data_IF_003093935407
#
_entry.id   IF_003093935407
#
_cell.length_a   1.000
_cell.length_b   1.000
_cell.length_c   1.000
_cell.angle_alpha   90.00
_cell.angle_beta   90.00
_cell.angle_gamma   90.00
#
_symmetry.space_group_name_H-M   'P 1'
#
loop_
_entity.id
_entity.type
_entity.pdbx_description
1 polymer ?
#
# COMPACT_ATOMS: atom_id res chain seq x y z
N UNK A 1 11.35 46.96 -111.94
CA UNK A 1 11.48 45.52 -111.92
C UNK A 1 10.90 44.89 -110.26
N UNK A 2 10.06 44.70 -110.01
CA UNK A 2 9.12 44.12 -108.92
C UNK A 2 10.03 44.10 -107.55
N UNK A 3 9.23 43.85 -106.42
CA UNK A 3 8.36 44.33 -105.75
C UNK A 3 8.43 44.94 -104.22
N UNK A 4 7.45 45.59 -103.84
CA UNK A 4 6.77 45.99 -102.57
C UNK A 4 7.12 45.18 -100.98
N UNK A 5 7.03 46.56 -100.08
CA UNK A 5 6.39 46.09 -98.39
C UNK A 5 7.58 46.70 -98.06
N UNK A 6 7.23 47.56 -97.02
CA UNK A 6 6.37 48.61 -95.87
C UNK A 6 6.29 47.64 -95.38
N UNK A 7 5.33 47.69 -93.99
CA UNK A 7 5.20 48.67 -93.51
C UNK A 7 4.78 48.32 -92.08
N UNK A 8 5.02 48.47 -90.90
CA UNK A 8 4.22 49.33 -89.71
C UNK A 8 4.05 47.82 -88.34
N UNK A 9 4.57 47.90 -87.71
CA UNK A 9 4.56 47.64 -86.30
C UNK A 9 3.53 48.25 -85.54
N UNK A 10 2.25 48.15 -84.67
CA UNK A 10 1.99 49.25 -83.90
C UNK A 10 0.35 48.28 -83.17
N UNK A 11 -0.20 48.39 -82.00
CA UNK A 11 -1.23 48.35 -80.98
C UNK A 11 -2.40 47.22 -81.16
N UNK A 12 -2.29 46.25 -80.59
CA UNK A 12 -2.95 47.05 -78.82
C UNK A 12 -5.18 46.54 -78.93
N UNK A 13 -5.38 46.45 -78.00
CA UNK A 13 -5.70 46.03 -76.58
C UNK A 13 -7.18 45.06 -77.08
N UNK A 14 -6.90 44.23 -75.76
CA UNK A 14 -7.89 43.42 -74.42
C UNK A 14 -9.33 42.94 -74.93
N UNK A 15 -9.55 41.92 -75.46
CA UNK A 15 -10.87 41.31 -74.87
C UNK A 15 -10.68 39.59 -74.39
N UNK A 16 -11.50 40.02 -73.09
CA UNK A 16 -11.34 38.56 -72.20
C UNK A 16 -10.09 37.79 -71.93
N UNK A 17 -10.08 37.82 -70.53
CA UNK A 17 -10.20 36.92 -69.42
C UNK A 17 -10.46 35.52 -69.38
N UNK A 18 -11.13 34.75 -70.48
CA UNK A 18 -10.93 32.86 -70.98
C UNK A 18 -10.38 32.67 -71.44
N UNK A 19 -9.15 33.30 -71.85
CA UNK A 19 -7.92 32.66 -72.31
C UNK A 19 -6.26 32.41 -71.47
N UNK A 20 -6.88 32.72 -70.14
CA UNK A 20 -5.94 32.15 -68.88
C UNK A 20 -5.60 31.05 -68.23
N UNK A 21 -6.40 30.61 -68.67
CA UNK A 21 -6.47 29.05 -68.20
C UNK A 21 -5.92 28.24 -68.87
N UNK A 22 -6.16 27.87 -70.61
CA UNK A 22 -5.50 27.11 -71.30
C UNK A 22 -4.41 27.08 -72.07
N UNK A 23 -3.79 28.46 -71.02
CA UNK A 23 -1.98 29.37 -71.44
C UNK A 23 -1.03 28.85 -70.20
N UNK A 24 -1.57 27.59 -69.49
CA UNK A 24 -0.85 27.01 -67.73
C UNK A 24 -0.84 25.29 -68.31
N UNK A 25 -0.92 24.86 -69.66
CA UNK A 25 -0.88 23.65 -69.80
C UNK A 25 0.51 23.34 -70.75
N UNK A 26 1.29 24.19 -71.42
CA UNK A 26 2.17 24.35 -71.63
C UNK A 26 3.90 23.67 -70.73
N UNK A 27 3.95 22.75 -70.91
CA UNK A 27 5.15 22.27 -70.05
C UNK A 27 6.46 23.26 -69.59
N UNK A 28 6.86 23.24 -68.92
CA UNK A 28 7.96 24.27 -68.30
C UNK A 28 9.14 23.92 -69.96
N UNK A 29 9.38 23.41 -70.15
CA UNK A 29 10.07 23.36 -71.60
C UNK A 29 9.52 23.71 -72.56
N UNK A 30 8.03 24.24 -72.78
CA UNK A 30 7.71 24.71 -73.97
C UNK A 30 8.01 26.59 -73.43
N UNK A 31 7.77 26.82 -72.45
CA UNK A 31 8.40 28.56 -72.10
C UNK A 31 9.69 28.56 -72.25
N UNK A 32 10.10 27.53 -71.56
CA UNK A 32 12.33 27.48 -72.16
C UNK A 32 12.30 27.51 -73.48
N UNK A 33 11.76 27.07 -74.36
CA UNK A 33 12.27 27.37 -75.70
C UNK A 33 11.72 28.25 -76.54
N UNK A 34 10.55 29.14 -76.23
CA UNK A 34 10.42 30.38 -76.89
C UNK A 34 10.54 31.45 -76.53
N UNK A 35 11.70 31.82 -75.07
CA UNK A 35 12.06 32.76 -75.06
C UNK A 35 13.68 33.10 -75.20
N UNK A 36 14.16 31.74 -75.07
CA UNK A 36 15.60 31.78 -75.44
C UNK A 36 16.07 32.10 -76.96
N UNK A 37 15.11 32.05 -77.74
CA UNK A 37 15.52 32.92 -79.34
C UNK A 37 15.67 34.01 -79.39
N UNK A 38 15.35 35.24 -78.33
CA UNK A 38 15.26 36.44 -78.43
C UNK A 38 16.06 37.12 -77.83
N UNK A 39 16.73 36.78 -76.89
CA UNK A 39 17.83 37.98 -76.32
C UNK A 39 19.38 37.13 -75.26
N UNK A 40 20.57 37.67 -75.88
CA UNK A 40 21.43 37.12 -75.66
C UNK A 40 22.28 38.12 -74.46
N UNK A 41 21.97 38.60 -73.53
CA UNK A 41 22.81 39.36 -72.80
C UNK A 41 22.30 38.64 -71.64
N UNK A 42 23.53 38.99 -70.43
CA UNK A 42 23.62 38.13 -69.49
C UNK A 42 22.65 38.49 -68.42
N UNK A 43 22.39 40.21 -68.24
CA UNK A 43 21.07 40.22 -67.82
C UNK A 43 19.92 40.06 -67.74
N UNK A 44 19.42 39.62 -68.98
CA UNK A 44 18.09 38.91 -69.56
C UNK A 44 18.09 37.79 -68.86
N UNK A 45 19.21 37.21 -69.03
CA UNK A 45 18.83 35.42 -68.99
C UNK A 45 19.00 35.04 -67.38
N UNK A 46 19.78 36.39 -66.33
CA UNK A 46 20.12 36.15 -65.02
C UNK A 46 18.60 36.75 -64.72
N UNK A 47 17.84 37.77 -65.06
CA UNK A 47 16.39 38.10 -64.36
C UNK A 47 15.52 36.71 -64.99
N UNK A 48 15.42 36.22 -65.67
CA UNK A 48 14.91 34.97 -66.36
C UNK A 48 15.00 33.89 -65.21
N UNK A 49 16.22 33.40 -64.68
CA UNK A 49 16.64 32.52 -63.44
C UNK A 49 16.13 32.88 -62.58
N UNK A 50 16.62 34.35 -62.17
CA UNK A 50 16.01 34.62 -60.67
C UNK A 50 14.28 34.68 -60.94
N UNK A 51 13.65 34.90 -61.58
CA UNK A 51 12.24 34.47 -61.86
C UNK A 51 11.53 33.45 -61.69
N UNK A 52 12.28 32.24 -62.49
CA UNK A 52 12.18 30.57 -62.57
C UNK A 52 12.43 30.33 -61.47
N UNK A 53 13.53 30.54 -60.23
CA UNK A 53 14.02 29.81 -58.65
C UNK A 53 13.00 30.63 -58.01
N UNK A 54 12.46 31.66 -57.80
CA UNK A 54 11.07 32.42 -57.32
C UNK A 54 9.86 31.43 -57.26
N UNK A 55 9.70 31.35 -58.85
CA UNK A 55 8.68 30.36 -59.03
C UNK A 55 8.99 29.03 -58.17
N UNK A 56 10.06 28.66 -58.02
CA UNK A 56 10.08 26.60 -57.99
C UNK A 56 10.53 27.34 -56.16
N UNK A 57 10.77 28.12 -55.92
CA UNK A 57 10.31 28.59 -54.45
C UNK A 57 9.04 28.52 -53.39
N UNK A 58 8.67 29.37 -54.40
CA UNK A 58 6.93 29.39 -54.35
C UNK A 58 6.30 28.65 -54.35
N UNK A 59 6.87 27.09 -55.10
CA UNK A 59 5.83 25.96 -55.82
C UNK A 59 6.64 24.93 -54.19
N UNK A 60 7.59 25.21 -54.28
CA UNK A 60 7.86 24.11 -53.00
C UNK A 60 7.63 24.40 -51.57
N UNK A 61 7.43 25.82 -51.54
CA UNK A 61 6.35 26.19 -50.13
C UNK A 61 5.43 25.85 -50.17
N UNK A 62 4.23 26.21 -51.34
CA UNK A 62 2.84 25.50 -51.49
C UNK A 62 2.94 23.91 -50.86
N UNK A 63 3.58 23.48 -51.33
CA UNK A 63 4.40 21.82 -51.74
C UNK A 63 3.81 21.36 -50.34
N UNK A 64 4.48 22.11 -49.25
CA UNK A 64 5.11 22.22 -48.34
C UNK A 64 4.20 22.03 -47.34
N UNK A 65 3.37 23.59 -47.26
CA UNK A 65 2.63 24.08 -46.47
C UNK A 65 1.10 22.57 -46.95
N UNK A 66 0.75 22.12 -48.26
CA UNK A 66 -0.19 21.10 -48.41
C UNK A 66 0.37 20.09 -47.78
N UNK A 67 1.37 19.82 -47.56
CA UNK A 67 1.90 18.32 -47.42
C UNK A 67 1.81 18.64 -45.20
N UNK A 68 2.02 20.14 -44.83
CA UNK A 68 1.93 20.32 -43.12
C UNK A 68 0.49 19.74 -42.95
N UNK A 69 -0.82 20.72 -43.71
CA UNK A 69 -1.87 20.60 -44.09
C UNK A 69 -3.04 19.17 -43.80
N UNK A 70 -2.26 18.50 -44.74
CA UNK A 70 -2.50 16.93 -44.76
C UNK A 70 -2.04 16.28 -43.40
N UNK A 71 -1.23 16.19 -42.95
CA UNK A 71 -0.49 15.66 -41.76
C UNK A 71 -0.97 16.02 -40.63
N UNK A 72 -1.53 17.69 -40.42
CA UNK A 72 -2.58 18.10 -39.29
C UNK A 72 -3.87 17.50 -39.22
N UNK A 73 -4.39 17.57 -40.39
CA UNK A 73 -5.86 16.89 -40.44
C UNK A 73 -5.82 15.58 -40.26
N UNK A 74 -5.08 14.39 -40.97
CA UNK A 74 -5.00 12.74 -39.77
C UNK A 74 -4.36 13.24 -38.92
N UNK A 75 -3.44 14.17 -38.10
CA UNK A 75 -3.83 14.05 -36.76
C UNK A 75 -5.03 14.60 -35.88
N UNK A 76 -5.70 15.57 -36.13
CA UNK A 76 -6.79 15.68 -35.75
C UNK A 76 -7.94 14.98 -36.26
N UNK A 77 -7.78 13.72 -37.24
CA UNK A 77 -8.62 12.39 -37.26
C UNK A 77 -8.41 11.13 -36.57
N UNK A 78 -7.27 11.37 -36.18
CA UNK A 78 -6.75 10.16 -35.15
C UNK A 78 -7.07 10.77 -33.39
N UNK A 79 -6.73 11.78 -33.23
CA UNK A 79 -6.90 12.42 -32.16
C UNK A 79 -8.02 11.76 -31.34
N UNK A 80 -9.76 11.56 -31.23
CA UNK A 80 -10.72 11.21 -30.88
C UNK A 80 -10.63 9.41 -30.30
N UNK A 81 -9.73 8.89 -31.26
CA UNK A 81 -9.35 7.37 -31.05
C UNK A 81 -8.29 7.20 -29.88
N UNK A 82 -7.43 8.38 -30.37
CA UNK A 82 -6.26 7.90 -28.91
C UNK A 82 -7.13 8.19 -27.26
N UNK A 83 -7.91 9.29 -27.58
CA UNK A 83 -8.59 9.58 -26.00
C UNK A 83 -9.61 8.52 -25.64
N UNK A 84 -9.84 7.92 -26.58
CA UNK A 84 -10.86 6.72 -26.13
C UNK A 84 -9.84 5.22 -25.64
N UNK A 85 -8.95 5.23 -26.36
CA UNK A 85 -7.90 4.23 -26.18
C UNK A 85 -7.27 4.83 -24.43
N UNK A 86 -6.66 6.25 -24.26
CA UNK A 86 -6.64 6.16 -22.73
C UNK A 86 -7.23 6.03 -21.78
N UNK A 87 -8.26 6.35 -21.75
CA UNK A 87 -9.43 6.52 -21.12
C UNK A 87 -9.78 5.19 -20.67
N UNK A 88 -9.93 3.37 -21.93
CA UNK A 88 -10.10 2.92 -21.83
C UNK A 88 -8.60 1.95 -21.01
N UNK A 89 -7.24 2.47 -21.21
CA UNK A 89 -6.22 2.29 -20.51
C UNK A 89 -5.97 2.52 -18.93
N UNK A 90 -6.85 3.95 -18.59
CA UNK A 90 -7.07 4.01 -17.36
C UNK A 90 -7.84 3.41 -16.63
N UNK A 91 -9.42 3.00 -17.20
CA UNK A 91 -10.18 2.11 -17.01
C UNK A 91 -9.23 0.71 -16.55
N UNK A 92 -8.63 -0.14 -17.10
CA UNK A 92 -8.27 -1.16 -17.11
C UNK A 92 -6.86 -1.26 -15.73
N UNK A 93 -6.17 0.08 -15.23
CA UNK A 93 -4.98 -0.06 -14.52
C UNK A 93 -6.45 0.11 -13.08
N UNK A 94 -7.74 1.25 -13.26
CA UNK A 94 -8.19 0.83 -11.64
C UNK A 94 -8.88 -0.45 -11.58
N UNK A 95 -9.10 -0.93 -12.38
CA UNK A 95 -9.95 -2.43 -12.27
C UNK A 95 -8.38 -3.22 -11.63
N UNK A 96 -7.63 -2.84 -13.08
CA UNK A 96 -6.43 -3.87 -12.18
C UNK A 96 -5.69 -3.60 -10.18
N UNK A 97 -5.87 -2.71 -9.87
CA UNK A 97 -5.61 -2.04 -8.69
C UNK A 97 -6.79 -2.42 -7.68
N UNK A 98 -7.87 -2.31 -7.86
CA UNK A 98 -9.00 -2.37 -7.05
C UNK A 98 -8.64 -4.25 -7.06
N UNK A 99 -8.49 -4.97 -8.51
CA UNK A 99 -8.36 -6.86 -8.12
C UNK A 99 -6.94 -6.63 -7.07
N UNK A 100 -5.91 -6.15 -7.31
CA UNK A 100 -4.85 -6.43 -6.26
C UNK A 100 -5.37 -6.20 -5.32
N UNK A 101 -6.31 -5.18 -4.31
CA UNK A 101 -6.38 -4.98 -3.18
C UNK A 101 -7.50 -6.18 -2.80
N UNK A 102 -8.50 -6.43 -3.59
CA UNK A 102 -9.28 -7.44 -2.76
C UNK A 102 -8.38 -8.65 -2.71
N UNK A 103 -7.41 -9.14 -3.56
CA UNK A 103 -6.58 -10.51 -3.61
C UNK A 103 -6.08 -9.85 -2.12
N UNK A 104 -5.17 -8.82 -1.52
CA UNK A 104 -5.03 -8.53 -0.35
C UNK A 104 -5.56 -8.56 0.86
N UNK A 105 -7.05 -8.17 0.56
CA UNK A 105 -8.35 -8.67 1.91
C UNK A 105 -8.78 -10.17 1.85
N UNK A 106 -8.31 -10.50 0.55
CA UNK A 106 -8.75 -11.95 0.41
C UNK A 106 -7.67 -12.91 1.05
N UNK A 107 -6.34 -12.69 1.11
CA UNK A 107 -5.57 -13.27 1.98
C UNK A 107 -5.13 -13.02 3.16
N UNK A 108 -5.79 -11.95 3.67
CA UNK A 108 -5.45 -11.30 4.61
C UNK A 108 -6.55 -12.02 5.09
N UNK A 109 -7.71 -12.49 5.00
CA UNK A 109 -9.09 -13.54 5.58
C UNK A 109 -8.90 -14.87 5.87
N UNK A 110 -8.11 -14.81 4.66
CA UNK A 110 -7.71 -16.73 4.88
C UNK A 110 -6.48 -16.76 5.48
N UNK A 111 -5.66 -16.09 6.24
CA UNK A 111 -4.88 -16.38 7.00
C UNK A 111 -5.22 -15.48 8.34
N UNK A 112 -6.57 -15.10 8.77
CA UNK A 112 -6.96 -14.90 9.79
C UNK A 112 -7.68 -16.32 10.21
N UNK A 113 -8.54 -16.64 9.14
CA UNK A 113 -9.47 -18.14 9.08
C UNK A 113 -8.55 -19.44 9.36
N UNK A 114 -7.09 -19.25 8.58
CA UNK A 114 -6.45 -20.66 8.85
C UNK A 114 -5.57 -20.66 10.48
N UNK A 115 -5.35 -19.50 10.88
CA UNK A 115 -5.13 -18.90 11.90
C UNK A 115 -5.48 -19.58 12.66
N UNK A 116 -7.23 -18.96 12.87
CA UNK A 116 -8.45 -19.87 14.06
C UNK A 116 -8.72 -20.88 13.67
N UNK A 117 -8.55 -21.77 12.45
CA UNK A 117 -8.72 -23.02 12.54
C UNK A 117 -7.39 -23.90 12.96
N UNK A 118 -6.17 -23.31 12.79
CA UNK A 118 -4.66 -23.71 14.19
C UNK A 118 -5.13 -23.50 15.31
N UNK A 119 -6.10 -22.45 15.77
CA UNK A 119 -5.96 -22.10 17.19
C UNK A 119 -7.14 -23.15 17.04
N UNK A 120 -8.49 -23.22 16.83
CA UNK A 120 -9.08 -24.56 16.80
C UNK A 120 -8.82 -26.22 17.23
N UNK A 121 -7.65 -26.24 16.31
CA UNK A 121 -7.05 -27.73 16.28
C UNK A 121 -6.29 -28.18 17.39
N UNK A 122 -5.24 -27.11 17.65
CA UNK A 122 -4.04 -27.28 18.42
C UNK A 122 -4.12 -26.47 19.98
N UNK A 123 -5.40 -25.53 19.81
CA UNK A 123 -5.40 -24.59 20.68
C UNK A 123 -5.43 -25.16 22.57
N UNK A 124 -4.18 -24.84 22.93
CA UNK A 124 -4.65 -24.99 24.59
C UNK A 124 -4.00 -26.71 24.89
N UNK A 125 -3.68 -27.00 24.09
CA UNK A 125 -3.14 -28.81 25.00
C UNK A 125 -2.47 -28.63 25.78
N UNK A 126 -1.36 -28.03 25.34
CA UNK A 126 0.12 -28.41 26.16
C UNK A 126 0.11 -26.88 27.30
N UNK A 127 -0.46 -25.88 27.43
CA UNK A 127 -0.80 -24.67 27.94
C UNK A 127 -2.13 -25.25 29.41
N UNK A 128 -3.07 -25.94 29.26
CA UNK A 128 -4.30 -26.59 29.78
C UNK A 128 -3.48 -27.56 30.15
N UNK A 129 -2.90 -28.94 30.05
CA UNK A 129 -1.98 -29.69 30.76
C UNK A 129 -1.10 -28.85 31.47
N UNK A 130 -0.22 -28.21 31.38
CA UNK A 130 0.53 -27.34 32.89
C UNK A 130 -0.54 -26.93 33.70
N UNK A 131 -1.96 -26.15 32.85
CA UNK A 131 -2.87 -25.55 34.09
C UNK A 131 -3.50 -26.70 35.03
N UNK A 132 -3.59 -27.85 34.24
CA UNK A 132 -4.19 -28.89 34.92
C UNK A 132 -3.32 -29.68 36.29
N UNK A 133 -2.21 -29.76 36.44
CA UNK A 133 -1.02 -29.81 36.98
C UNK A 133 -0.61 -28.64 37.96
N UNK A 134 -0.73 -27.58 37.55
CA UNK A 134 -0.55 -26.79 38.49
C UNK A 134 -1.89 -26.27 39.56
N UNK A 135 -2.52 -27.14 38.91
CA UNK A 135 -4.30 -26.93 39.39
C UNK A 135 -4.25 -28.16 40.57
N UNK A 136 -3.65 -28.83 40.40
CA UNK A 136 -3.54 -30.19 41.45
C UNK A 136 -2.55 -29.68 42.31
N UNK A 137 -1.52 -29.12 41.73
CA UNK A 137 -0.27 -28.71 42.33
C UNK A 137 -1.30 -27.64 43.87
N UNK A 138 -2.07 -27.12 43.49
CA UNK A 138 -2.83 -25.82 43.84
C UNK A 138 -3.82 -26.72 44.91
N UNK A 139 -4.34 -27.64 44.66
CA UNK A 139 -5.45 -28.37 46.05
C UNK A 139 -3.87 -29.10 47.11
N UNK A 140 -3.09 -29.55 46.20
CA UNK A 140 -2.19 -30.57 47.60
C UNK A 140 -1.63 -29.20 48.37
N UNK A 141 -1.28 -28.10 48.00
CA UNK A 141 -0.56 -27.03 48.83
C UNK A 141 -1.75 -26.95 49.90
N UNK A 142 -3.11 -26.86 49.75
CA UNK A 142 -4.16 -26.27 50.48
C UNK A 142 -4.22 -27.34 51.29
N UNK A 143 -4.64 -28.28 51.06
CA UNK A 143 -4.39 -30.05 51.74
C UNK A 143 -3.59 -30.05 52.49
N UNK A 144 -1.98 -29.58 52.23
CA UNK A 144 -1.00 -29.76 52.88
C UNK A 144 -0.55 -28.69 53.78
N UNK A 145 -1.61 -27.28 53.63
CA UNK A 145 -1.78 -26.56 54.88
C UNK A 145 -2.88 -26.35 56.08
N UNK A 146 -3.81 -27.11 55.62
CA UNK A 146 -4.73 -27.29 56.40
C UNK A 146 -4.27 -28.48 57.62
N UNK A 147 -3.17 -29.63 56.68
CA UNK A 147 -3.04 -30.30 57.83
C UNK A 147 -2.11 -29.35 58.67
N UNK A 148 -1.22 -28.46 58.30
CA UNK A 148 -0.38 -27.56 59.42
C UNK A 148 -0.95 -27.44 60.33
N UNK A 149 -1.88 -26.87 59.83
CA UNK A 149 -2.87 -25.56 60.77
C UNK A 149 -3.41 -26.39 61.51
N UNK A 150 -3.64 -27.93 61.18
CA UNK A 150 -4.36 -28.43 62.60
C UNK A 150 -3.29 -29.45 63.68
N UNK A 151 -1.91 -29.74 62.60
CA UNK A 151 -1.01 -30.10 63.77
C UNK A 151 -0.16 -29.20 64.38
N UNK A 152 -0.26 -27.65 64.37
CA UNK A 152 -0.12 -26.58 65.40
C UNK A 152 -1.14 -26.16 66.14
N UNK A 153 -2.87 -26.71 66.01
CA UNK A 153 -3.54 -26.69 66.77
C UNK A 153 -3.18 -27.27 68.02
N UNK A 154 -2.77 -28.89 67.48
CA UNK A 154 -2.60 -29.89 68.34
C UNK A 154 -1.00 -29.79 69.06
N UNK A 155 -0.50 -28.65 69.23
CA UNK A 155 0.69 -28.52 69.57
C UNK A 155 2.11 -29.43 68.81
N UNK A 156 1.80 -30.45 67.81
CA UNK A 156 2.55 -31.15 66.87
C UNK A 156 3.82 -30.29 66.27
N UNK A 157 4.50 -29.75 66.62
CA UNK A 157 5.14 -28.42 66.26
C UNK A 157 6.28 -28.80 64.94
N UNK A 158 6.76 -30.14 65.06
CA UNK A 158 7.43 -31.35 64.12
C UNK A 158 6.88 -31.45 62.71
N UNK A 159 5.25 -31.90 63.48
CA UNK A 159 4.98 -31.81 62.18
C UNK A 159 3.87 -31.39 61.20
N UNK A 160 4.28 -29.86 61.90
CA UNK A 160 3.20 -28.94 61.48
C UNK A 160 4.27 -28.44 60.49
N UNK A 161 5.87 -28.28 60.69
CA UNK A 161 6.84 -27.80 60.07
C UNK A 161 6.93 -28.61 58.68
N UNK A 162 7.27 -30.02 58.81
CA UNK A 162 7.01 -31.16 57.77
C UNK A 162 5.92 -30.66 56.48
N UNK A 163 4.89 -30.37 57.31
CA UNK A 163 3.34 -30.17 56.03
C UNK A 163 3.74 -28.82 55.53
N UNK A 164 3.78 -28.03 56.16
CA UNK A 164 4.23 -26.26 55.37
C UNK A 164 5.65 -26.07 54.77
N UNK A 165 6.51 -27.25 54.95
CA UNK A 165 7.78 -27.44 54.03
C UNK A 165 7.03 -28.31 52.62
N UNK A 166 6.16 -28.96 52.52
CA UNK A 166 5.48 -30.12 51.42
C UNK A 166 4.43 -28.66 50.80
N UNK A 167 4.04 -28.24 51.72
CA UNK A 167 2.98 -26.87 51.00
C UNK A 167 3.72 -25.78 50.31
N UNK A 168 5.00 -25.68 51.03
CA UNK A 168 5.82 -24.47 50.16
C UNK A 168 6.09 -25.18 48.93
N UNK A 169 6.46 -26.44 48.95
CA UNK A 169 7.40 -27.69 47.62
C UNK A 169 6.21 -27.49 46.85
N UNK A 170 5.02 -27.65 46.90
CA UNK A 170 3.53 -27.63 45.96
C UNK A 170 3.20 -25.86 45.32
N UNK A 171 3.68 -24.51 46.28
CA UNK A 171 3.59 -23.70 46.15
C UNK A 171 4.37 -23.51 44.57
N UNK A 172 5.87 -23.49 44.90
CA UNK A 172 6.89 -23.56 43.88
C UNK A 172 6.59 -23.78 42.68
N UNK A 173 5.84 -25.31 42.56
CA UNK A 173 5.58 -26.21 41.40
C UNK A 173 4.28 -25.78 40.59
N UNK A 174 3.37 -25.57 41.37
CA UNK A 174 2.25 -24.73 41.00
C UNK A 174 2.65 -23.46 40.23
N UNK A 175 3.89 -22.27 40.74
CA UNK A 175 4.41 -21.06 40.38
C UNK A 175 4.86 -21.31 39.29
N UNK A 176 5.90 -22.28 38.79
CA UNK A 176 6.79 -22.54 38.09
C UNK A 176 5.74 -23.34 36.76
N UNK A 177 4.76 -24.33 36.74
CA UNK A 177 3.64 -25.07 36.09
C UNK A 177 2.85 -23.44 35.50
N UNK A 178 2.20 -23.06 36.33
CA UNK A 178 1.81 -21.95 35.76
C UNK A 178 2.28 -20.79 35.05
N UNK A 179 3.72 -20.64 35.20
CA UNK A 179 4.49 -19.93 34.20
C UNK A 179 4.73 -20.62 33.25
N UNK A 180 5.17 -21.80 32.75
CA UNK A 180 5.24 -22.53 31.86
C UNK A 180 3.83 -22.48 30.70
N UNK A 181 2.66 -22.65 31.71
CA UNK A 181 1.45 -22.35 30.86
C UNK A 181 1.23 -21.14 30.12
N UNK A 182 1.15 -20.23 31.22
CA UNK A 182 1.56 -18.77 30.49
C UNK A 182 2.25 -18.50 29.05
N UNK A 183 3.68 -18.87 29.26
CA UNK A 183 4.36 -19.15 28.14
C UNK A 183 4.20 -19.68 27.02
N UNK A 184 3.37 -21.36 26.64
CA UNK A 184 2.50 -21.95 26.01
C UNK A 184 1.41 -21.04 25.38
N UNK A 185 0.32 -20.69 26.04
CA UNK A 185 -0.91 -19.81 26.05
C UNK A 185 -0.21 -18.65 24.63
N UNK A 186 0.58 -17.60 25.81
CA UNK A 186 0.91 -16.56 25.04
C UNK A 186 1.53 -16.82 23.80
N UNK A 187 2.44 -17.97 23.06
CA UNK A 187 2.85 -18.28 21.85
C UNK A 187 1.88 -18.95 20.97
N UNK A 188 1.04 -19.32 22.04
CA UNK A 188 0.22 -20.05 20.99
C UNK A 188 -0.98 -18.77 20.21
N UNK A 189 -1.18 -18.13 20.78
CA UNK A 189 -1.85 -16.84 20.60
C UNK A 189 -1.25 -16.34 19.72
N UNK A 190 0.11 -15.59 19.42
CA UNK A 190 0.91 -14.83 19.42
C UNK A 190 2.03 -15.26 18.33
N UNK A 191 1.76 -17.01 18.00
CA UNK A 191 3.05 -17.05 16.65
C UNK A 191 4.01 -16.46 15.93
N UNK A 192 3.47 -15.21 15.70
CA UNK A 192 4.54 -14.27 14.76
C UNK A 192 5.22 -13.02 15.42
N UNK A 193 5.18 -13.49 17.12
CA UNK A 193 5.58 -12.49 18.20
C UNK A 193 6.78 -12.36 17.86
N UNK A 194 7.91 -11.69 17.71
CA UNK A 194 9.15 -11.24 17.80
C UNK A 194 9.32 -9.86 18.29
N UNK A 195 10.09 -9.50 19.61
CA UNK A 195 10.37 -8.20 20.24
C UNK A 195 11.55 -7.62 19.08
N UNK A 196 11.89 -8.09 18.40
CA UNK A 196 13.27 -7.71 17.34
C UNK A 196 12.28 -7.28 15.71
N UNK A 197 11.38 -7.16 15.75
CA UNK A 197 10.70 -7.04 14.20
C UNK A 197 9.60 -6.18 14.76
N UNK A 198 9.58 -5.21 14.60
CA UNK A 198 8.81 -3.91 14.98
C UNK A 198 6.89 -4.06 14.52
N UNK A 199 7.08 -4.78 12.88
CA UNK A 199 6.18 -4.92 12.32
C UNK A 199 4.79 -5.74 13.18
N UNK A 200 5.50 -6.90 14.05
CA UNK A 200 4.75 -8.23 14.20
C UNK A 200 4.53 -7.59 16.08
N UNK A 201 4.39 -6.55 16.63
CA UNK A 201 4.33 -5.96 17.72
C UNK A 201 2.92 -4.91 17.79
N UNK A 202 2.13 -4.63 16.41
CA UNK A 202 0.92 -4.33 16.04
C UNK A 202 -0.33 -4.66 17.10
N UNK A 203 -0.03 -6.22 17.66
CA UNK A 203 -1.29 -6.66 18.22
C UNK A 203 -0.28 -7.54 19.12
N UNK A 204 -1.21 -7.57 20.30
CA UNK A 204 -0.71 -8.80 21.54
C UNK A 204 -1.67 -9.48 22.31
N UNK A 205 -2.19 -10.97 21.87
CA UNK A 205 -3.04 -11.29 22.32
C UNK A 205 -2.57 -12.11 23.83
N UNK A 206 -3.18 -11.71 25.14
CA UNK A 206 -3.40 -12.13 26.11
C UNK A 206 -4.72 -13.13 26.38
N UNK A 207 -5.22 -13.35 25.60
CA UNK A 207 -7.03 -14.37 26.42
C UNK A 207 -6.30 -15.35 26.85
N UNK A 208 -7.01 -16.10 27.69
CA UNK A 208 -6.21 -17.34 28.37
C UNK A 208 -5.18 -17.32 29.51
N UNK A 209 -4.30 -15.71 29.38
CA UNK A 209 -3.57 -15.77 30.71
C UNK A 209 -4.70 -15.04 32.12
N UNK A 210 -3.84 -15.53 33.12
CA UNK A 210 -4.24 -15.23 34.38
C UNK A 210 -3.87 -13.78 34.46
N UNK A 211 -4.63 -12.93 35.18
CA UNK A 211 -4.43 -11.40 35.68
C UNK A 211 -3.11 -11.21 35.59
N UNK A 212 -2.40 -11.61 36.56
CA UNK A 212 -0.63 -11.25 37.18
C UNK A 212 0.20 -11.56 35.78
N UNK A 213 -0.22 -12.33 35.25
CA UNK A 213 0.71 -13.30 33.64
C UNK A 213 0.61 -12.04 32.78
N UNK A 214 -1.23 -11.79 32.74
CA UNK A 214 -0.70 -10.59 31.42
C UNK A 214 -0.71 -9.15 31.85
N UNK A 215 -0.72 -8.50 32.87
CA UNK A 215 -0.08 -7.64 33.23
C UNK A 215 1.71 -7.77 32.91
N UNK A 216 2.39 -8.42 33.20
CA UNK A 216 3.69 -8.45 33.13
C UNK A 216 3.75 -8.70 31.61
N UNK A 217 3.09 -9.43 31.05
CA UNK A 217 3.33 -9.52 29.48
C UNK A 217 2.79 -7.90 29.00
N UNK A 218 1.48 -7.28 29.14
CA UNK A 218 1.45 -6.06 28.70
C UNK A 218 2.58 -5.25 29.04
N UNK A 219 3.33 -4.99 30.19
CA UNK A 219 4.10 -4.30 30.85
C UNK A 219 5.60 -4.51 29.73
N UNK A 220 5.98 -5.77 29.47
CA UNK A 220 6.81 -5.97 28.78
C UNK A 220 6.60 -5.98 27.03
N UNK A 221 5.25 -5.97 26.74
CA UNK A 221 4.82 -5.66 25.44
C UNK A 221 4.91 -4.00 25.18
N UNK A 222 4.60 -3.45 25.71
CA UNK A 222 4.20 -1.69 25.98
C UNK A 222 5.85 -1.05 25.62
N UNK A 223 6.26 -1.67 26.50
CA UNK A 223 8.27 -1.37 26.45
C UNK A 223 9.08 -1.63 25.21
N UNK A 224 8.04 -2.58 24.57
CA UNK A 224 8.86 -3.16 23.60
C UNK A 224 8.21 -2.41 22.05
N UNK A 225 6.95 -2.08 22.04
CA UNK A 225 6.19 -1.29 20.81
C UNK A 225 7.41 0.21 21.12
N UNK A 226 7.38 0.85 22.24
CA UNK A 226 7.59 2.23 22.42
C UNK A 226 9.46 2.12 22.12
N UNK A 227 10.02 1.26 22.42
CA UNK A 227 11.58 1.05 21.81
C UNK A 227 11.80 0.66 20.78
N UNK A 228 10.77 -0.04 19.96
CA UNK A 228 10.37 -0.16 18.43
C UNK A 228 9.83 1.00 17.79
N UNK A 229 9.59 2.41 18.35
CA UNK A 229 8.58 3.40 17.67
C UNK A 229 7.64 3.64 17.13
N UNK A 230 6.78 2.31 17.69
CA UNK A 230 5.21 2.21 17.42
C UNK A 230 4.63 3.37 17.70
N UNK A 231 3.76 3.80 16.56
CA UNK A 231 2.19 4.66 17.29
C UNK A 231 1.53 4.23 17.81
N UNK A 232 1.13 2.79 17.62
CA UNK A 232 -0.18 2.47 18.65
C UNK A 232 -0.29 1.21 18.76
N UNK A 233 -0.27 0.27 19.62
CA UNK A 233 -0.88 -1.38 19.73
C UNK A 233 -1.99 -1.54 20.06
N UNK A 234 -2.52 -2.88 19.70
CA UNK A 234 -3.77 -3.64 19.75
C UNK A 234 -3.41 -4.95 21.04
N UNK A 235 -3.68 -4.57 22.14
CA UNK A 235 -3.75 -5.80 23.32
C UNK A 235 -5.12 -6.71 23.06
N UNK A 236 -4.89 -7.46 23.27
CA UNK A 236 -6.72 -8.50 22.87
C UNK A 236 -6.42 -9.34 24.49
N UNK A 237 -7.40 -8.95 25.34
CA UNK A 237 -7.87 -9.55 26.38
C UNK A 237 -9.13 -10.30 26.33
N UNK A 238 -9.65 -10.40 25.19
CA UNK A 238 -10.91 -11.24 24.92
C UNK A 238 -12.34 -10.79 24.85
N UNK A 239 -13.57 -11.31 24.75
CA UNK A 239 -15.00 -10.68 25.15
C UNK A 239 -15.59 -10.73 26.29
N UNK A 240 -14.93 -11.70 27.10
CA UNK A 240 -15.67 -11.77 28.70
C UNK A 240 -17.10 -12.44 28.55
N UNK A 241 -17.47 -12.73 27.40
CA UNK A 241 -19.12 -13.77 27.06
C UNK A 241 -18.66 -15.02 27.35
N UNK A 242 -18.73 -15.67 28.45
CA UNK A 242 -18.68 -17.39 28.63
C UNK A 242 -18.05 -17.09 29.65
N UNK A 243 -17.52 -16.43 30.93
CA UNK A 243 -16.70 -17.35 32.33
C UNK A 243 -18.42 -17.52 32.94
N UNK A 244 -18.03 -19.02 33.15
CA UNK A 244 -19.20 -19.73 34.11
C UNK A 244 -18.31 -19.31 35.87
N UNK A 245 -18.45 -17.98 35.88
CA UNK A 245 -17.83 -17.51 37.29
C UNK A 245 -17.62 -15.97 37.44
N UNK A 246 -18.64 -15.13 36.17
CA UNK A 246 -18.97 -13.88 36.48
C UNK A 246 -17.97 -13.08 36.85
N UNK A 247 -16.55 -12.83 35.96
CA UNK A 247 -15.68 -12.00 35.86
C UNK A 247 -14.54 -11.75 35.22
N UNK A 248 -14.96 -11.09 33.85
CA UNK A 248 -13.78 -10.50 33.09
C UNK A 248 -12.57 -9.61 33.73
N UNK A 249 -11.99 -10.16 34.93
CA UNK A 249 -11.33 -9.61 35.27
C UNK A 249 -10.10 -9.08 34.79
N UNK A 250 -9.46 -9.50 33.41
CA UNK A 250 -8.14 -9.66 32.87
C UNK A 250 -8.63 -7.97 32.16
N UNK A 251 -9.43 -7.15 31.27
CA UNK A 251 -9.52 -6.47 30.66
C UNK A 251 -9.36 -4.83 31.80
N UNK A 252 -10.68 -5.41 32.91
CA UNK A 252 -9.86 -3.86 33.64
C UNK A 252 -8.87 -4.12 34.12
N UNK A 253 -8.02 -5.25 34.84
CA UNK A 253 -6.68 -5.59 35.14
C UNK A 253 -5.46 -4.73 34.18
N UNK A 254 -5.53 -4.86 33.05
CA UNK A 254 -4.67 -4.68 32.22
C UNK A 254 -4.99 -3.34 31.54
N UNK A 255 -5.91 -2.69 31.53
CA UNK A 255 -6.22 -1.35 31.67
C UNK A 255 -5.97 -0.67 32.58
N UNK A 256 -6.01 -1.15 33.86
CA UNK A 256 -5.45 -0.37 34.68
C UNK A 256 -4.01 -0.47 34.90
N UNK A 257 -3.42 -1.20 34.60
CA UNK A 257 -1.44 -1.03 34.25
C UNK A 257 -0.88 -0.04 33.10
N UNK A 258 -1.97 -0.21 32.09
CA UNK A 258 -1.69 1.02 30.80
C UNK A 258 -1.79 2.41 31.37
N UNK A 259 -3.11 2.36 32.34
CA UNK A 259 -3.89 4.06 32.94
C UNK A 259 -2.60 4.44 33.84
N UNK A 260 -2.01 3.69 34.49
CA UNK A 260 -0.53 3.48 35.77
C UNK A 260 0.54 4.31 34.81
N UNK A 261 0.42 3.53 33.59
CA UNK A 261 2.16 4.05 33.23
C UNK A 261 2.09 5.37 32.50
N UNK A 262 0.53 5.98 32.22
CA UNK A 262 -0.16 7.45 31.90
C UNK A 262 0.07 7.34 30.07
N UNK A 263 0.05 6.24 29.88
CA UNK A 263 -0.92 6.07 28.09
C UNK A 263 -1.87 5.92 28.01
N UNK A 264 -1.88 6.68 26.76
CA UNK A 264 -2.95 6.83 25.84
C UNK A 264 -3.94 5.60 25.83
N UNK A 265 -5.36 5.10 26.70
CA UNK A 265 -5.60 4.14 26.09
C UNK A 265 -7.14 4.21 25.74
N UNK A 266 -7.35 3.59 24.45
CA UNK A 266 -8.92 3.38 24.12
C UNK A 266 -9.46 1.83 24.31
N UNK A 267 -10.12 1.49 25.65
CA UNK A 267 -10.54 0.51 26.05
C UNK A 267 -12.06 0.01 24.98
N UNK A 268 -12.17 -1.40 24.36
CA UNK A 268 -13.16 -1.78 23.53
C UNK A 268 -12.95 -1.48 21.73
N UNK A 269 -11.72 -0.90 21.83
CA UNK A 269 -11.20 -0.41 20.66
C UNK A 269 -10.26 -1.47 20.04
N UNK A 270 -10.77 -1.88 18.59
CA UNK A 270 -11.34 -2.38 17.42
C UNK A 270 -12.63 -2.64 17.80
N UNK A 271 -12.37 -3.04 18.97
CA UNK A 271 -14.18 -4.31 19.47
C UNK A 271 -14.08 -4.36 21.36
N UNK A 272 -15.05 -4.99 21.95
CA UNK A 272 -14.72 -4.71 22.97
C UNK A 272 -13.45 -5.81 23.51
N UNK A 273 -13.25 -6.85 23.17
CA UNK A 273 -12.22 -7.84 24.03
C UNK A 273 -11.04 -6.86 24.02
N UNK A 274 -10.76 -6.12 23.10
CA UNK A 274 -9.27 -5.07 22.62
C UNK A 274 -9.52 -3.77 23.84
N UNK A 275 -7.98 -3.51 24.15
CA UNK A 275 -7.28 -2.48 24.32
C UNK A 275 -6.78 -1.98 23.31
N UNK A 276 -6.65 -0.83 22.71
CA UNK A 276 -5.30 -0.01 22.04
C UNK A 276 -4.75 1.01 23.05
N UNK A 277 -3.48 0.91 22.40
CA UNK A 277 -2.61 2.27 22.69
C UNK A 277 -1.98 2.73 21.93
N UNK A 278 -2.45 3.60 22.25
CA UNK A 278 -1.52 4.62 21.32
C UNK A 278 -0.42 5.38 22.39
N UNK A 279 0.86 5.30 21.26
CA UNK A 279 2.20 6.35 21.81
C UNK A 279 2.49 7.53 21.26
N UNK A 280 2.98 8.74 22.06
CA UNK A 280 3.32 9.40 21.27
C UNK A 280 4.50 9.42 20.50
N UNK A 281 4.21 10.01 19.50
CA UNK A 281 5.51 10.05 18.65
C UNK A 281 6.73 10.92 19.82
N UNK A 282 7.82 10.29 19.72
CA UNK A 282 8.73 10.97 20.39
C UNK A 282 9.21 11.62 19.16
N UNK A 283 8.95 13.02 19.17
CA UNK A 283 9.47 14.07 18.30
C UNK A 283 11.33 13.51 17.89
N UNK A 284 11.64 13.14 17.07
CA UNK A 284 12.94 13.06 16.70
C UNK A 284 13.74 14.36 17.25
N UNK A 285 13.97 14.77 18.18
CA UNK A 285 15.22 15.72 18.87
C UNK A 285 16.54 15.12 18.03
N UNK A 286 16.86 15.97 17.28
CA UNK A 286 18.35 15.83 16.40
C UNK A 286 17.98 16.10 14.59
N UNK A 287 17.87 16.85 14.31
CA UNK A 287 18.40 17.30 12.95
C UNK A 287 19.12 18.65 13.59
N UNK A 288 19.71 17.97 13.61
CA UNK A 288 21.50 18.87 14.02
C UNK A 288 22.68 18.80 13.13
#
# INVERSE_FOLDING_TARGET
MVGFGTRLICLAIAVSGKLLYDYFSESESSREHAYNARCSCTRCRAELERQMRSADEFNRRRQTEDICRRLEAERIAKRPAEILKAQADERRRAIEDYNRSLAETKRLAEAEERQAAYVRSFGDASGNEWRKKASENARLRDEYNAKAESASKAGLKSQGRMFREKASKCRELMEQQNSRAATEIFGHHNPSYDRKVASTLNRCDLHGLYVKEAERHTIDHVRTCQQAGLSQTVIITGRGKGSKGGDAKLKPAVAEVLKKANLDVHVGVPNDGCITVKFEKMARAYAG
#
